data_IF_170194699353
#
_entry.id   IF_170194699353
#
_cell.length_a   1.000
_cell.length_b   1.000
_cell.length_c   1.000
_cell.angle_alpha   90.00
_cell.angle_beta   90.00
_cell.angle_gamma   90.00
#
_symmetry.space_group_name_H-M   'P 1'
#
loop_
_entity.id
_entity.type
_entity.pdbx_description
1 polymer ?
#
# COMPACT_ATOMS: atom_id res chain seq x y z
N UNK A 1 -101.16 12.61 -35.17
CA UNK A 1 -101.35 14.23 -35.84
C UNK A 1 -101.36 14.56 -34.73
N UNK A 2 -101.26 16.36 -34.99
CA UNK A 2 -101.36 16.93 -33.79
C UNK A 2 -99.89 17.81 -33.36
N UNK A 3 -98.96 18.58 -34.36
CA UNK A 3 -97.91 19.44 -33.86
C UNK A 3 -98.61 20.77 -32.68
N UNK A 4 -97.40 20.92 -31.97
CA UNK A 4 -97.69 22.34 -31.72
C UNK A 4 -96.79 22.77 -30.58
N UNK A 5 -95.81 23.82 -31.67
CA UNK A 5 -95.29 25.32 -30.85
C UNK A 5 -94.33 25.16 -29.68
N UNK A 6 -92.87 25.43 -30.39
CA UNK A 6 -92.31 26.23 -29.39
C UNK A 6 -92.54 27.66 -28.00
N UNK A 7 -92.04 27.59 -27.11
CA UNK A 7 -91.03 28.88 -26.68
C UNK A 7 -90.25 28.63 -25.25
N UNK A 8 -89.16 28.95 -25.14
CA UNK A 8 -88.28 28.70 -24.32
C UNK A 8 -88.48 29.83 -22.87
N UNK A 9 -87.90 29.74 -21.63
CA UNK A 9 -87.39 30.47 -20.82
C UNK A 9 -88.05 29.99 -19.53
N UNK A 10 -87.74 29.35 -18.69
CA UNK A 10 -87.81 28.83 -17.09
C UNK A 10 -86.41 28.47 -16.54
N UNK A 11 -85.48 29.99 -16.21
CA UNK A 11 -84.27 29.76 -16.05
C UNK A 11 -83.80 30.69 -14.53
N UNK A 12 -84.53 31.71 -14.42
CA UNK A 12 -84.09 33.01 -13.87
C UNK A 12 -85.20 32.92 -12.40
N UNK A 13 -85.96 32.40 -11.87
CA UNK A 13 -86.82 32.65 -10.59
C UNK A 13 -86.21 31.88 -9.50
N UNK A 14 -84.69 31.49 -9.00
CA UNK A 14 -84.47 30.64 -8.10
C UNK A 14 -83.19 31.48 -7.56
N UNK A 15 -82.86 32.51 -8.39
CA UNK A 15 -81.49 33.29 -8.32
C UNK A 15 -81.89 34.64 -7.21
N UNK A 16 -82.96 35.07 -8.15
CA UNK A 16 -83.89 36.81 -7.09
C UNK A 16 -84.56 36.60 -6.14
N UNK A 17 -84.77 35.37 -5.89
CA UNK A 17 -85.37 34.88 -4.14
C UNK A 17 -84.35 34.81 -3.27
N UNK A 18 -83.20 34.64 -3.42
CA UNK A 18 -81.89 34.14 -2.60
C UNK A 18 -81.49 35.77 -2.69
N UNK A 19 -80.69 36.10 -3.63
CA UNK A 19 -80.73 38.24 -3.03
C UNK A 19 -81.51 38.51 -2.37
N UNK A 20 -82.80 38.55 -2.79
CA UNK A 20 -83.51 39.25 -1.88
C UNK A 20 -83.89 38.59 -0.54
N UNK A 21 -83.66 37.41 -0.07
CA UNK A 21 -83.70 36.81 1.05
C UNK A 21 -82.52 37.19 2.01
N UNK A 22 -81.06 37.21 1.32
CA UNK A 22 -79.64 37.83 1.54
C UNK A 22 -79.65 39.50 1.88
N UNK A 23 -80.72 40.09 1.42
CA UNK A 23 -80.65 41.68 1.08
C UNK A 23 -81.57 41.88 2.68
N UNK A 24 -82.99 41.57 2.32
CA UNK A 24 -83.63 41.65 3.81
C UNK A 24 -83.05 41.30 4.89
N UNK A 25 -82.66 40.07 4.99
CA UNK A 25 -81.35 39.51 6.64
C UNK A 25 -80.78 40.66 6.59
N UNK A 26 -80.14 41.28 5.54
CA UNK A 26 -78.59 41.95 5.97
C UNK A 26 -79.21 43.64 6.43
N UNK A 27 -80.27 44.05 6.18
CA UNK A 27 -81.38 45.35 6.53
C UNK A 27 -81.62 44.75 7.99
N UNK A 28 -82.14 43.60 8.30
CA UNK A 28 -82.42 43.47 9.46
C UNK A 28 -81.28 43.49 10.66
N UNK A 29 -79.83 42.67 9.62
CA UNK A 29 -78.59 42.63 10.93
C UNK A 29 -78.43 43.87 10.74
N UNK A 30 -78.32 45.15 10.17
CA UNK A 30 -77.70 46.69 10.13
C UNK A 30 -78.52 47.21 11.40
N UNK A 31 -79.92 46.66 11.23
CA UNK A 31 -80.64 47.38 12.50
C UNK A 31 -80.52 46.66 14.02
N UNK A 32 -80.09 45.50 13.56
CA UNK A 32 -79.93 44.71 15.03
C UNK A 32 -78.58 45.24 15.72
N UNK A 33 -77.71 45.19 14.62
CA UNK A 33 -76.55 45.87 14.94
C UNK A 33 -76.34 47.74 15.54
N UNK A 34 -77.37 48.48 15.24
CA UNK A 34 -77.56 49.52 15.26
C UNK A 34 -78.33 49.88 16.40
N UNK A 35 -79.21 48.82 16.89
CA UNK A 35 -80.00 48.47 18.16
C UNK A 35 -78.75 47.92 19.87
N UNK A 36 -78.30 46.75 18.79
CA UNK A 36 -77.82 46.26 20.08
C UNK A 36 -76.19 45.84 19.83
N UNK A 37 -75.31 46.97 19.23
CA UNK A 37 -73.74 46.83 19.32
C UNK A 37 -73.07 46.74 20.38
N UNK A 38 -73.69 47.08 21.91
CA UNK A 38 -72.92 46.90 22.85
C UNK A 38 -72.44 45.43 23.56
N UNK A 39 -73.77 44.69 22.90
CA UNK A 39 -73.38 42.73 22.50
C UNK A 39 -71.95 42.64 22.07
N UNK A 40 -71.53 43.24 21.59
CA UNK A 40 -70.23 42.67 20.39
C UNK A 40 -69.25 43.02 21.24
N UNK A 41 -69.46 44.48 21.56
CA UNK A 41 -68.35 44.98 22.86
C UNK A 41 -68.18 44.26 24.44
N UNK A 42 -69.82 44.03 24.22
CA UNK A 42 -69.24 43.12 25.46
C UNK A 42 -68.67 42.00 25.81
N UNK A 43 -68.58 40.87 24.57
CA UNK A 43 -68.17 39.23 24.22
C UNK A 43 -67.21 39.72 23.66
N UNK A 44 -66.31 40.76 23.09
CA UNK A 44 -65.45 41.19 22.81
C UNK A 44 -64.26 41.61 24.20
N UNK A 45 -64.70 42.32 25.42
CA UNK A 45 -64.78 42.78 26.62
C UNK A 45 -63.90 41.05 27.10
N UNK A 46 -65.00 40.43 27.30
CA UNK A 46 -65.47 39.07 28.02
C UNK A 46 -64.15 37.86 27.50
N UNK A 47 -63.87 37.89 25.73
CA UNK A 47 -62.86 37.58 25.26
C UNK A 47 -61.28 37.99 25.56
N UNK A 48 -61.33 39.08 25.57
CA UNK A 48 -59.81 39.94 26.27
C UNK A 48 -59.48 39.78 27.72
N UNK A 49 -60.46 39.98 28.91
CA UNK A 49 -60.94 39.10 30.08
C UNK A 49 -60.48 38.05 30.20
N UNK A 50 -60.63 36.84 29.63
CA UNK A 50 -60.32 35.60 29.86
C UNK A 50 -59.19 35.34 29.40
N UNK A 51 -58.94 36.15 28.44
CA UNK A 51 -57.22 35.74 27.60
C UNK A 51 -56.53 36.20 28.89
N UNK A 52 -56.80 37.85 29.32
CA UNK A 52 -55.98 38.18 30.05
C UNK A 52 -55.81 37.33 31.81
N UNK A 53 -56.60 36.69 32.05
CA UNK A 53 -56.74 35.95 33.12
C UNK A 53 -55.32 34.97 32.82
N UNK A 54 -55.54 34.18 31.62
CA UNK A 54 -54.86 33.21 31.21
C UNK A 54 -53.77 33.76 31.16
N UNK A 55 -53.18 35.07 30.90
CA UNK A 55 -51.53 35.04 30.63
C UNK A 55 -51.01 35.68 32.07
N UNK A 56 -52.18 36.28 33.28
CA UNK A 56 -51.64 36.52 34.52
C UNK A 56 -51.28 35.20 34.91
N UNK A 57 -51.78 34.18 34.94
CA UNK A 57 -51.66 32.83 35.51
C UNK A 57 -50.66 32.02 34.88
N UNK A 58 -49.88 32.53 34.39
CA UNK A 58 -48.53 32.30 33.58
C UNK A 58 -47.27 32.29 34.55
N UNK A 59 -46.87 31.44 35.18
CA UNK A 59 -45.53 31.56 36.10
C UNK A 59 -44.31 32.14 35.25
N UNK A 60 -43.50 32.94 36.08
CA UNK A 60 -42.79 33.54 35.79
C UNK A 60 -41.50 32.96 35.11
N UNK A 61 -41.19 33.15 33.90
CA UNK A 61 -40.05 32.32 33.02
C UNK A 61 -38.61 33.54 33.05
N UNK A 62 -37.12 33.19 33.75
CA UNK A 62 -36.40 34.02 33.66
C UNK A 62 -35.43 33.02 32.80
N UNK A 63 -34.69 33.62 31.42
CA UNK A 63 -33.61 33.61 30.74
C UNK A 63 -32.86 33.89 30.91
N UNK A 64 -31.38 33.00 30.99
CA UNK A 64 -30.06 33.44 30.92
C UNK A 64 -29.53 32.95 29.55
N UNK A 65 -28.91 33.67 29.16
CA UNK A 65 -28.17 33.40 27.60
C UNK A 65 -26.21 33.02 27.84
N UNK A 66 -25.79 32.50 27.23
CA UNK A 66 -24.40 32.13 27.10
C UNK A 66 -23.81 31.70 25.31
N UNK A 67 -22.56 32.25 25.19
CA UNK A 67 -22.01 31.88 23.93
C UNK A 67 -20.93 30.97 23.92
N UNK A 68 -20.88 29.60 23.55
CA UNK A 68 -19.61 28.59 22.99
C UNK A 68 -19.31 29.36 21.43
N UNK A 69 -18.02 29.31 21.23
CA UNK A 69 -17.42 29.28 20.06
C UNK A 69 -16.77 28.22 20.00
N UNK A 70 -17.50 26.98 18.67
CA UNK A 70 -16.11 26.33 18.34
C UNK A 70 -15.37 27.04 16.97
N UNK A 71 -14.12 26.36 17.26
CA UNK A 71 -12.74 26.34 15.94
C UNK A 71 -13.14 25.19 15.41
N UNK A 72 -13.13 26.26 13.88
CA UNK A 72 -12.97 25.07 13.01
C UNK A 72 -11.72 24.65 12.68
N UNK A 73 -10.90 23.87 12.40
CA UNK A 73 -9.74 23.30 12.00
C UNK A 73 -9.62 23.94 10.70
N UNK A 74 -8.71 24.39 10.16
CA UNK A 74 -8.02 24.77 8.98
C UNK A 74 -7.27 23.30 8.61
N UNK A 75 -7.66 22.70 7.82
CA UNK A 75 -7.04 21.51 6.89
C UNK A 75 -7.64 21.92 5.59
N UNK A 76 -6.68 22.17 4.43
CA UNK A 76 -6.51 22.53 3.16
C UNK A 76 -7.26 21.16 2.82
N UNK A 77 -7.91 21.02 2.12
CA UNK A 77 -8.58 20.16 1.21
C UNK A 77 -10.33 20.29 1.00
N UNK A 78 -10.44 20.00 -0.70
CA UNK A 78 -11.54 19.96 -1.48
C UNK A 78 -12.88 20.52 -1.21
N UNK A 79 -13.53 21.44 -0.20
CA UNK A 79 -14.90 21.76 -0.41
C UNK A 79 -16.50 21.08 -0.13
N UNK A 80 -16.29 19.67 -0.47
CA UNK A 80 -17.65 19.15 -0.23
C UNK A 80 -17.92 18.06 0.77
N UNK A 81 -16.96 17.57 1.34
CA UNK A 81 -16.48 16.74 2.69
C UNK A 81 -16.80 17.43 3.85
N UNK A 82 -16.00 18.29 3.96
CA UNK A 82 -16.01 19.62 4.86
C UNK A 82 -17.20 19.89 5.18
N UNK A 83 -18.21 20.57 4.77
CA UNK A 83 -19.41 20.85 5.10
C UNK A 83 -20.36 19.62 5.59
N UNK A 84 -20.42 18.29 5.62
CA UNK A 84 -21.23 17.48 6.03
C UNK A 84 -20.73 17.35 7.74
N UNK A 85 -19.18 17.16 7.35
CA UNK A 85 -18.12 16.55 8.73
C UNK A 85 -18.21 17.76 9.92
N UNK A 86 -18.66 19.04 8.91
CA UNK A 86 -18.75 20.49 10.26
C UNK A 86 -20.39 20.14 10.65
N UNK A 87 -21.41 19.99 9.84
CA UNK A 87 -22.85 19.72 10.29
C UNK A 87 -22.80 18.71 11.14
N UNK A 88 -22.43 17.41 11.28
CA UNK A 88 -22.51 16.66 11.67
C UNK A 88 -22.09 16.89 13.14
N UNK A 89 -20.73 17.74 13.01
CA UNK A 89 -19.98 18.17 14.46
C UNK A 89 -20.57 18.73 15.04
N UNK A 90 -21.34 19.87 14.31
CA UNK A 90 -21.80 20.69 15.37
C UNK A 90 -23.12 20.43 15.68
N UNK A 91 -24.17 19.69 15.02
CA UNK A 91 -25.10 18.57 15.65
C UNK A 91 -24.64 17.67 16.87
N UNK A 92 -23.20 17.14 16.45
CA UNK A 92 -23.20 16.22 18.10
C UNK A 92 -23.10 17.16 19.18
N UNK A 93 -22.25 18.76 18.79
CA UNK A 93 -22.23 19.55 19.83
C UNK A 93 -23.80 19.86 20.68
N UNK A 94 -24.42 20.31 20.31
CA UNK A 94 -26.10 20.42 20.22
C UNK A 94 -26.74 19.25 20.95
N UNK A 95 -26.45 17.78 20.58
CA UNK A 95 -27.00 16.89 21.65
C UNK A 95 -26.48 16.63 22.00
N UNK A 96 -24.79 17.00 22.70
CA UNK A 96 -24.18 16.47 23.87
C UNK A 96 -24.43 17.60 24.68
N UNK A 97 -24.67 18.66 24.63
CA UNK A 97 -25.04 20.07 25.61
C UNK A 97 -26.55 19.98 25.94
N UNK A 98 -27.36 19.35 25.19
CA UNK A 98 -28.64 18.83 25.68
C UNK A 98 -29.26 17.89 26.32
N UNK A 99 -27.94 16.98 26.48
CA UNK A 99 -28.20 15.65 27.02
C UNK A 99 -28.33 15.39 28.37
N UNK A 100 -29.94 14.58 28.74
CA UNK A 100 -29.76 14.17 30.12
C UNK A 100 -29.11 14.08 31.02
N UNK A 101 -27.28 13.37 30.47
CA UNK A 101 -26.52 13.27 31.57
C UNK A 101 -25.78 14.76 31.73
N UNK A 102 -25.53 15.33 30.56
CA UNK A 102 -24.63 16.90 31.45
C UNK A 102 -25.77 17.20 32.04
N UNK A 103 -26.89 17.62 31.56
CA UNK A 103 -27.87 18.23 32.61
C UNK A 103 -27.69 17.71 34.22
N UNK A 104 -27.78 16.33 34.14
CA UNK A 104 -27.32 15.90 35.52
C UNK A 104 -26.41 16.31 36.11
N UNK A 105 -24.85 15.88 35.37
CA UNK A 105 -23.75 16.29 36.30
C UNK A 105 -23.17 17.93 36.09
N UNK A 106 -24.24 18.42 35.67
CA UNK A 106 -24.52 20.40 35.83
C UNK A 106 -24.97 20.68 37.12
N UNK A 107 -26.43 20.01 37.53
CA UNK A 107 -26.89 19.95 38.62
C UNK A 107 -26.63 19.55 40.05
N UNK A 108 -25.77 18.46 39.64
CA UNK A 108 -24.82 17.95 41.02
C UNK A 108 -23.42 18.89 41.15
N UNK A 109 -23.02 19.67 40.23
CA UNK A 109 -21.67 20.24 40.10
C UNK A 109 -22.86 21.61 40.52
N UNK A 110 -23.57 21.75 40.68
CA UNK A 110 -24.32 23.30 41.20
C UNK A 110 -24.77 23.52 42.78
N UNK A 111 -25.01 21.81 42.72
CA UNK A 111 -25.69 21.42 44.37
C UNK A 111 -24.15 21.48 45.44
N UNK A 112 -22.76 20.98 44.61
CA UNK A 112 -21.74 21.03 45.18
C UNK A 112 -21.15 22.57 45.85
N UNK A 113 -21.21 23.44 44.81
CA UNK A 113 -20.68 24.53 44.66
C UNK A 113 -21.80 25.30 45.46
N UNK A 114 -23.00 25.58 45.33
CA UNK A 114 -23.67 26.42 45.96
C UNK A 114 -25.22 25.80 46.54
N UNK A 115 -24.81 25.03 47.86
CA UNK A 115 -25.69 24.73 48.70
C UNK A 115 -26.64 25.39 49.57
N UNK A 116 -26.87 27.03 49.33
CA UNK A 116 -27.44 27.88 49.77
C UNK A 116 -28.80 28.31 48.30
N UNK A 117 -28.84 27.99 47.20
CA UNK A 117 -29.72 28.26 46.44
C UNK A 117 -30.76 27.00 45.76
N UNK A 118 -31.92 27.50 46.11
CA UNK A 118 -33.40 26.52 45.61
C UNK A 118 -33.37 25.85 44.20
N UNK A 119 -33.47 25.04 44.29
CA UNK A 119 -33.37 24.19 43.01
C UNK A 119 -34.41 24.50 42.49
N UNK A 120 -34.39 24.45 41.41
CA UNK A 120 -35.52 25.02 39.95
C UNK A 120 -34.85 24.32 38.91
N UNK A 121 -36.13 23.46 38.35
CA UNK A 121 -36.02 23.34 36.95
C UNK A 121 -35.86 23.81 35.79
N UNK A 122 -34.55 23.84 34.61
CA UNK A 122 -33.95 24.39 34.17
C UNK A 122 -34.38 23.76 33.11
N UNK A 123 -34.73 24.58 31.73
CA UNK A 123 -34.91 24.20 30.43
C UNK A 123 -34.07 24.63 29.80
N UNK A 124 -32.87 23.19 28.74
CA UNK A 124 -31.60 24.30 28.27
C UNK A 124 -32.39 23.95 26.62
N UNK A 125 -31.85 25.29 25.39
CA UNK A 125 -31.57 25.15 24.45
C UNK A 125 -30.89 25.28 23.64
N UNK A 126 -30.17 24.69 22.81
CA UNK A 126 -29.18 25.46 21.97
C UNK A 126 -29.16 25.41 20.76
N UNK A 127 -28.65 26.88 20.41
CA UNK A 127 -29.45 27.34 18.64
C UNK A 127 -27.87 27.95 17.56
N UNK A 128 -27.17 27.12 16.88
CA UNK A 128 -26.35 27.91 15.83
C UNK A 128 -26.70 28.99 15.26
N UNK A 129 -25.99 29.96 15.55
CA UNK A 129 -26.15 31.00 15.00
C UNK A 129 -26.19 30.96 13.65
N UNK A 130 -26.66 30.95 12.17
CA UNK A 130 -26.36 30.27 11.12
C UNK A 130 -25.66 31.37 10.48
N UNK A 131 -24.97 30.64 10.30
CA UNK A 131 -23.20 31.25 8.85
C UNK A 131 -22.22 31.75 9.93
N UNK A 132 -22.48 31.06 11.36
CA UNK A 132 -20.70 30.95 12.68
C UNK A 132 -21.23 30.27 13.00
N UNK A 133 -19.50 29.73 13.74
CA UNK A 133 -19.42 28.42 14.65
C UNK A 133 -19.65 28.86 16.14
N UNK A 134 -20.49 29.76 16.22
CA UNK A 134 -20.92 30.33 17.47
C UNK A 134 -22.32 29.67 18.00
N UNK A 135 -22.59 29.41 19.28
CA UNK A 135 -23.50 28.26 19.54
C UNK A 135 -24.28 29.34 20.90
N UNK A 136 -26.06 29.74 20.51
CA UNK A 136 -26.17 30.28 21.24
C UNK A 136 -27.03 29.09 22.32
N UNK A 137 -26.53 29.19 24.19
CA UNK A 137 -26.92 28.60 24.97
C UNK A 137 -27.91 29.28 25.46
N UNK A 138 -29.16 28.68 25.68
CA UNK A 138 -30.60 29.34 26.55
C UNK A 138 -30.72 28.90 27.58
N UNK A 139 -31.16 29.02 28.44
CA UNK A 139 -31.63 28.44 29.68
C UNK A 139 -32.62 29.14 29.96
N UNK A 140 -33.73 28.44 30.60
CA UNK A 140 -35.20 29.03 31.00
C UNK A 140 -35.32 28.42 32.52
N UNK A 141 -35.44 28.88 33.31
CA UNK A 141 -35.80 28.40 34.84
C UNK A 141 -36.52 29.79 35.82
N UNK A 142 -37.56 28.88 36.82
CA UNK A 142 -37.89 29.81 37.76
C UNK A 142 -37.45 31.00 38.63
N UNK A 143 -35.94 30.45 38.72
CA UNK A 143 -35.50 31.48 39.57
C UNK A 143 -34.09 32.47 38.89
N UNK A 144 -33.69 33.21 38.74
CA UNK A 144 -33.39 34.34 38.04
C UNK A 144 -31.50 33.62 38.70
N UNK A 145 -31.21 33.54 40.06
CA UNK A 145 -30.25 33.22 40.32
C UNK A 145 -29.78 31.95 40.19
N UNK A 146 -30.38 30.87 40.94
CA UNK A 146 -30.03 29.53 40.06
C UNK A 146 -30.02 29.05 38.59
N UNK A 147 -30.95 29.93 37.72
CA UNK A 147 -30.69 29.81 36.41
C UNK A 147 -29.22 30.18 35.51
N UNK A 148 -28.53 31.27 35.94
CA UNK A 148 -27.62 31.41 35.86
C UNK A 148 -26.40 30.90 36.07
N UNK A 149 -26.33 30.17 38.05
CA UNK A 149 -25.21 29.93 37.83
C UNK A 149 -25.13 27.91 37.41
N UNK A 150 -26.38 27.81 37.02
CA UNK A 150 -26.77 26.55 36.38
C UNK A 150 -26.21 26.19 34.65
N UNK A 151 -26.59 27.22 34.04
CA UNK A 151 -25.87 27.70 33.03
C UNK A 151 -24.15 27.44 32.83
N UNK A 152 -23.47 28.75 33.54
CA UNK A 152 -22.31 28.33 34.11
C UNK A 152 -21.84 27.40 34.68
N UNK A 153 -22.69 26.52 35.03
CA UNK A 153 -21.89 25.21 35.60
C UNK A 153 -21.86 24.46 34.65
N UNK A 154 -22.55 24.46 33.63
CA UNK A 154 -23.00 23.78 32.53
C UNK A 154 -22.04 23.66 31.74
N UNK A 155 -21.42 24.85 31.31
CA UNK A 155 -21.02 25.08 30.46
C UNK A 155 -19.11 24.62 31.00
N UNK A 156 -18.58 24.76 32.19
CA UNK A 156 -17.66 24.06 32.67
C UNK A 156 -17.67 22.97 32.31
N UNK A 157 -18.42 22.00 32.78
CA UNK A 157 -19.00 20.72 32.87
C UNK A 157 -18.68 19.71 31.54
N UNK A 158 -18.71 20.87 30.50
CA UNK A 158 -19.13 20.50 28.90
C UNK A 158 -17.23 20.82 28.53
N UNK A 159 -16.99 21.81 29.00
CA UNK A 159 -15.17 21.79 28.82
C UNK A 159 -14.61 21.10 29.27
N UNK A 160 -14.68 20.16 30.78
CA UNK A 160 -14.21 19.27 31.59
C UNK A 160 -14.56 17.91 30.68
N UNK A 161 -15.65 17.82 30.23
CA UNK A 161 -15.84 16.44 29.96
C UNK A 161 -15.13 16.21 28.09
N UNK A 162 -15.28 17.33 27.64
CA UNK A 162 -14.56 17.58 26.56
C UNK A 162 -12.96 16.97 26.41
N UNK A 163 -12.09 17.60 27.85
CA UNK A 163 -11.02 17.68 28.20
C UNK A 163 -10.79 16.13 28.33
N UNK A 164 -11.55 15.69 29.31
CA UNK A 164 -11.37 13.87 29.76
C UNK A 164 -11.55 13.06 28.39
N UNK A 165 -12.47 13.20 27.27
CA UNK A 165 -12.70 13.21 25.97
C UNK A 165 -11.14 12.49 25.57
N UNK A 166 -10.62 13.64 25.70
CA UNK A 166 -9.05 13.99 24.74
C UNK A 166 -8.55 13.22 25.68
N UNK A 167 -7.89 13.35 26.70
CA UNK A 167 -7.20 12.20 27.80
C UNK A 167 -7.55 11.06 27.38
N UNK A 168 -8.41 10.80 26.94
CA UNK A 168 -8.54 9.42 27.15
C UNK A 168 -8.99 8.79 25.37
N UNK A 169 -9.07 9.52 24.36
CA UNK A 169 -8.75 9.46 23.32
C UNK A 169 -6.89 9.22 23.29
N UNK A 170 -6.21 10.07 23.71
CA UNK A 170 -4.56 9.91 23.78
C UNK A 170 -4.14 9.13 24.58
N UNK A 171 -4.62 8.76 25.48
CA UNK A 171 -4.62 7.41 26.36
C UNK A 171 -4.20 5.85 25.55
N UNK A 172 -5.74 5.77 24.74
CA UNK A 172 -5.78 4.70 23.93
C UNK A 172 -4.49 4.62 22.45
N UNK A 173 -4.48 5.77 22.16
CA UNK A 173 -3.69 5.93 20.54
C UNK A 173 -2.43 5.76 21.67
N UNK A 174 -1.83 6.35 22.62
CA UNK A 174 -0.64 5.93 23.57
C UNK A 174 -0.43 4.97 23.47
N UNK A 175 -1.27 4.01 23.86
CA UNK A 175 -1.60 2.31 24.30
C UNK A 175 -1.79 1.43 22.96
N UNK A 176 -1.97 2.11 22.06
CA UNK A 176 -1.78 1.27 20.64
C UNK A 176 -0.33 1.55 19.96
N UNK A 177 0.45 2.83 20.14
CA UNK A 177 1.62 2.60 19.75
C UNK A 177 2.47 2.26 20.65
N UNK A 178 2.39 1.98 22.19
CA UNK A 178 3.32 1.50 23.11
C UNK A 178 3.28 -0.26 22.87
N UNK A 179 1.99 -0.38 22.32
CA UNK A 179 1.69 -2.49 22.01
C UNK A 179 2.61 -2.26 20.23
N UNK A 180 2.58 -1.64 19.24
CA UNK A 180 3.13 -1.30 18.07
C UNK A 180 4.49 -1.23 18.18
N UNK A 181 5.25 -0.34 19.09
CA UNK A 181 6.44 -0.51 19.74
C UNK A 181 7.06 -1.41 20.12
N UNK A 182 6.10 -2.59 20.90
CA UNK A 182 6.71 -3.24 21.93
C UNK A 182 7.12 -4.94 20.71
N UNK A 183 6.05 -5.10 20.16
CA UNK A 183 5.62 -5.69 18.72
C UNK A 183 7.07 -5.82 17.44
N UNK A 184 6.94 -4.56 17.19
CA UNK A 184 8.39 -4.09 16.34
C UNK A 184 9.22 -4.16 16.39
N UNK A 185 9.83 -4.05 17.63
CA UNK A 185 10.83 -4.51 18.51
C UNK A 185 11.42 -6.00 18.76
N UNK A 186 10.24 -6.68 18.90
CA UNK A 186 10.40 -8.32 18.62
C UNK A 186 10.73 -8.67 17.90
N UNK A 187 9.93 -8.33 16.89
CA UNK A 187 10.02 -8.95 15.44
C UNK A 187 11.33 -8.19 15.15
N UNK A 188 12.16 -7.06 15.06
CA UNK A 188 13.31 -6.73 15.29
C UNK A 188 14.47 -8.05 15.95
N UNK A 189 14.09 -8.21 17.01
CA UNK A 189 15.07 -8.75 18.22
C UNK A 189 15.09 -10.32 17.58
N UNK A 190 13.70 -11.04 17.03
CA UNK A 190 13.71 -12.48 16.11
C UNK A 190 14.34 -12.43 15.23
N UNK A 191 14.32 -11.65 13.84
CA UNK A 191 14.52 -11.12 12.68
C UNK A 191 16.47 -11.27 12.70
N UNK A 192 16.76 -10.89 14.16
CA UNK A 192 18.54 -10.30 14.12
C UNK A 192 18.78 -11.86 14.80
N UNK A 193 17.77 -12.83 15.75
CA UNK A 193 18.69 -13.62 16.78
C UNK A 193 18.23 -14.89 15.64
N UNK A 194 17.43 -14.75 14.41
CA UNK A 194 17.50 -15.83 13.37
C UNK A 194 18.77 -15.48 12.87
N UNK A 195 18.78 -14.69 11.93
CA UNK A 195 20.33 -14.22 10.93
C UNK A 195 21.73 -14.54 11.87
N UNK A 196 21.22 -14.07 13.02
CA UNK A 196 22.71 -14.98 13.93
C UNK A 196 22.66 -16.46 13.98
N UNK A 197 21.78 -16.75 14.39
CA UNK A 197 21.71 -18.45 14.56
C UNK A 197 21.87 -19.08 13.44
N UNK A 198 21.66 -18.66 12.10
CA UNK A 198 21.80 -18.72 10.85
C UNK A 198 23.20 -18.95 10.68
N UNK A 199 23.85 -17.85 10.45
CA UNK A 199 25.10 -17.26 10.56
C UNK A 199 26.12 -18.35 11.33
N UNK A 200 25.68 -18.18 12.63
CA UNK A 200 26.58 -19.02 13.71
C UNK A 200 26.48 -20.83 13.33
N UNK A 201 25.30 -21.66 12.54
CA UNK A 201 25.00 -22.85 12.30
C UNK A 201 25.89 -22.95 10.87
N UNK A 202 26.31 -22.31 10.03
CA UNK A 202 26.47 -22.40 9.00
C UNK A 202 28.18 -21.59 8.03
N UNK A 203 29.04 -21.04 9.73
CA UNK A 203 30.18 -20.01 9.18
C UNK A 203 29.99 -19.44 7.95
N UNK A 204 28.81 -18.40 7.54
CA UNK A 204 28.85 -17.89 6.48
C UNK A 204 30.00 -17.01 5.98
N UNK A 205 30.80 -16.19 7.13
CA UNK A 205 32.00 -15.57 6.83
C UNK A 205 33.22 -16.43 5.80
N UNK A 206 33.18 -17.30 6.23
CA UNK A 206 34.10 -18.66 4.75
C UNK A 206 33.60 -19.06 4.03
N UNK A 207 32.22 -19.27 4.03
CA UNK A 207 31.36 -19.66 2.34
C UNK A 207 31.52 -18.16 1.69
N UNK A 208 31.24 -17.51 1.54
CA UNK A 208 31.53 -16.04 0.96
C UNK A 208 32.79 -15.73 0.45
N UNK A 209 33.96 -15.88 1.27
CA UNK A 209 35.20 -16.04 0.45
C UNK A 209 35.45 -16.89 -0.19
N UNK A 210 35.18 -18.52 0.49
CA UNK A 210 35.31 -19.54 -0.30
C UNK A 210 34.45 -19.69 -1.60
N UNK A 211 33.42 -19.24 -2.00
CA UNK A 211 32.58 -18.91 -3.26
C UNK A 211 33.30 -18.49 -4.37
N UNK A 212 33.79 -17.04 -3.91
CA UNK A 212 34.91 -16.67 -5.26
C UNK A 212 36.12 -17.92 -5.44
N UNK A 213 36.33 -18.47 -4.39
CA UNK A 213 37.81 -19.99 -4.99
C UNK A 213 37.07 -20.48 -5.35
N UNK A 214 35.95 -21.00 -5.04
CA UNK A 214 35.35 -22.45 -5.57
C UNK A 214 34.29 -22.37 -7.15
N UNK A 215 33.55 -21.05 -7.39
CA UNK A 215 33.83 -20.77 -8.91
C UNK A 215 34.57 -20.69 -9.53
N UNK A 216 36.09 -20.05 -9.21
CA UNK A 216 37.15 -19.78 -9.98
C UNK A 216 37.61 -21.09 -9.90
N UNK A 217 37.65 -22.15 -9.11
CA UNK A 217 38.08 -23.83 -9.26
C UNK A 217 37.24 -24.76 -10.26
N UNK A 218 36.28 -24.06 -9.82
CA UNK A 218 35.31 -25.06 -10.86
C UNK A 218 35.16 -24.22 -12.74
N UNK A 219 35.40 -23.11 -12.95
CA UNK A 219 35.37 -22.73 -13.57
C UNK A 219 36.91 -23.51 -14.97
N UNK A 220 38.01 -23.66 -13.67
CA UNK A 220 39.40 -24.36 -13.88
C UNK A 220 39.26 -25.57 -14.65
N UNK A 221 38.38 -26.51 -13.79
CA UNK A 221 38.02 -27.83 -13.93
C UNK A 221 37.11 -27.62 -15.50
N UNK A 222 36.35 -27.33 -15.55
CA UNK A 222 35.58 -26.86 -17.02
C UNK A 222 36.31 -26.70 -18.00
N UNK A 223 37.13 -25.86 -17.96
CA UNK A 223 38.21 -25.31 -18.83
C UNK A 223 39.68 -26.55 -19.22
N UNK A 224 39.65 -27.23 -18.36
CA UNK A 224 40.57 -28.55 -18.19
C UNK A 224 39.86 -29.41 -18.85
N UNK A 225 38.49 -29.43 -18.69
CA UNK A 225 37.59 -30.87 -18.99
C UNK A 225 37.66 -30.48 -20.83
N UNK A 226 37.22 -29.19 -20.90
CA UNK A 226 36.85 -28.99 -22.49
C UNK A 226 38.25 -29.34 -23.54
N UNK A 227 39.78 -28.84 -22.70
CA UNK A 227 40.95 -28.81 -23.55
C UNK A 227 40.99 -30.42 -23.70
N UNK A 228 40.75 -31.63 -22.54
CA UNK A 228 40.90 -32.85 -23.02
C UNK A 228 39.65 -32.94 -24.17
N UNK A 229 38.70 -32.67 -24.22
CA UNK A 229 37.64 -33.07 -25.10
C UNK A 229 38.16 -32.43 -26.65
N UNK A 230 39.09 -31.27 -26.33
CA UNK A 230 39.27 -30.83 -28.19
C UNK A 230 40.48 -32.50 -28.35
N UNK A 231 41.79 -32.44 -27.59
CA UNK A 231 42.33 -33.12 -27.82
C UNK A 231 41.88 -34.85 -28.06
N UNK A 232 41.13 -35.35 -27.49
CA UNK A 232 40.33 -36.41 -27.76
C UNK A 232 39.80 -36.16 -29.12
N UNK A 233 38.92 -35.11 -29.73
CA UNK A 233 38.15 -35.44 -30.61
C UNK A 233 39.33 -35.47 -31.90
N UNK A 234 40.72 -33.98 -31.91
CA UNK A 234 42.13 -34.38 -32.53
C UNK A 234 42.64 -35.32 -32.88
N UNK A 235 42.39 -36.45 -31.58
CA UNK A 235 43.20 -37.85 -31.33
C UNK A 235 42.44 -38.78 -32.57
N UNK A 236 41.01 -38.82 -32.28
CA UNK A 236 40.13 -39.31 -33.22
C UNK A 236 40.49 -39.08 -34.37
N UNK A 237 40.04 -37.57 -35.46
CA UNK A 237 40.52 -37.83 -36.41
C UNK A 237 41.76 -37.59 -37.17
N UNK A 238 42.79 -37.73 -36.00
CA UNK A 238 43.96 -38.87 -36.53
C UNK A 238 43.98 -39.99 -37.03
N UNK A 239 43.45 -40.80 -35.91
CA UNK A 239 43.84 -42.29 -35.77
C UNK A 239 42.68 -42.68 -37.01
N UNK A 240 41.99 -41.95 -37.54
CA UNK A 240 40.99 -42.29 -38.60
C UNK A 240 41.91 -42.03 -40.08
N UNK A 241 42.97 -40.65 -40.15
CA UNK A 241 43.81 -40.85 -41.15
C UNK A 241 45.19 -40.97 -40.45
N UNK A 242 45.75 -41.50 -40.16
CA UNK A 242 47.36 -41.37 -40.10
C UNK A 242 48.31 -40.91 -40.65
N UNK A 243 48.83 -40.90 -41.86
CA UNK A 243 49.15 -40.23 -43.08
C UNK A 243 48.76 -38.94 -43.45
N UNK A 244 47.80 -38.41 -43.00
CA UNK A 244 46.98 -37.13 -42.78
C UNK A 244 47.55 -36.72 -41.74
N UNK A 245 47.22 -37.17 -40.38
CA UNK A 245 47.86 -36.41 -39.24
C UNK A 245 49.62 -36.08 -39.36
N UNK A 246 50.07 -37.06 -39.70
CA UNK A 246 51.56 -37.29 -39.80
C UNK A 246 52.15 -36.15 -40.97
N UNK A 247 51.54 -35.96 -42.00
CA UNK A 247 51.91 -35.28 -43.24
C UNK A 247 51.35 -33.54 -42.34
N UNK A 248 50.66 -33.06 -41.41
CA UNK A 248 50.28 -32.04 -40.83
C UNK A 248 51.14 -31.97 -40.04
N UNK A 249 51.58 -33.08 -38.91
CA UNK A 249 52.71 -32.75 -38.16
C UNK A 249 54.14 -32.55 -38.77
N UNK A 250 54.26 -33.01 -39.59
CA UNK A 250 55.85 -32.66 -40.53
C UNK A 250 55.54 -31.47 -41.02
N UNK A 251 54.47 -30.70 -41.73
CA UNK A 251 54.57 -29.03 -41.83
C UNK A 251 54.47 -28.01 -40.83
N UNK A 252 54.08 -28.97 -39.68
CA UNK A 252 54.32 -28.20 -38.19
C UNK A 252 55.70 -28.32 -37.73
N UNK A 253 56.80 -29.46 -37.53
CA UNK A 253 58.04 -29.38 -37.33
C UNK A 253 58.72 -28.46 -38.68
N UNK A 254 58.38 -28.44 -39.77
CA UNK A 254 59.30 -28.31 -40.85
C UNK A 254 59.10 -26.48 -40.93
N UNK A 255 58.10 -26.00 -40.47
CA UNK A 255 57.28 -24.33 -40.00
C UNK A 255 57.79 -23.76 -38.86
N UNK A 256 58.93 -24.54 -38.03
CA UNK A 256 59.17 -24.31 -36.58
C UNK A 256 57.39 -23.93 -35.71
N UNK A 257 56.10 -23.96 -36.43
CA UNK A 257 55.07 -23.11 -35.64
C UNK A 257 54.72 -24.62 -34.38
N UNK A 258 54.87 -23.88 -33.33
CA UNK A 258 54.10 -24.67 -32.61
C UNK A 258 52.42 -24.39 -32.46
N UNK A 259 51.37 -25.60 -32.44
CA UNK A 259 50.09 -25.06 -32.05
C UNK A 259 50.04 -24.29 -30.79
N UNK A 260 49.95 -23.09 -31.07
CA UNK A 260 49.21 -22.43 -30.07
C UNK A 260 47.79 -22.08 -30.26
N UNK A 261 47.26 -22.86 -29.19
CA UNK A 261 45.77 -22.59 -29.80
C UNK A 261 45.47 -21.02 -29.53
N UNK A 262 44.57 -20.73 -30.69
CA UNK A 262 43.97 -19.60 -30.92
C UNK A 262 43.18 -18.93 -30.18
N UNK A 263 43.77 -18.34 -28.72
CA UNK A 263 42.30 -17.94 -27.90
C UNK A 263 43.07 -17.49 -26.44
N UNK A 264 43.70 -16.35 -26.51
CA UNK A 264 43.31 -15.79 -24.98
C UNK A 264 43.81 -14.49 -25.57
N UNK A 265 43.03 -13.50 -25.23
CA UNK A 265 43.12 -11.75 -25.43
C UNK A 265 44.22 -11.59 -23.72
N UNK A 266 44.74 -11.04 -24.29
CA UNK A 266 45.31 -10.19 -23.24
C UNK A 266 45.21 -9.86 -21.87
N UNK A 267 45.05 -9.89 -20.62
CA UNK A 267 45.07 -9.15 -20.09
C UNK A 267 46.75 -9.27 -18.56
N UNK A 268 47.18 -8.15 -18.73
CA UNK A 268 48.13 -8.14 -17.28
C UNK A 268 48.00 -8.31 -16.61
N UNK A 269 49.30 -8.88 -15.95
CA UNK A 269 49.90 -8.43 -14.13
C UNK A 269 51.30 -9.53 -14.24
N UNK A 270 52.25 -9.05 -14.00
CA UNK A 270 53.37 -8.71 -13.34
C UNK A 270 53.76 -10.32 -12.42
N UNK A 271 54.52 -11.48 -12.44
CA UNK A 271 55.74 -11.89 -11.92
C UNK A 271 55.67 -12.56 -10.26
N UNK A 272 56.65 -13.39 -9.71
CA UNK A 272 57.37 -14.47 -10.49
C UNK A 272 57.56 -15.87 -10.29
N UNK A 273 57.71 -15.97 -11.40
CA UNK A 273 58.32 -17.59 -10.88
C UNK A 273 58.12 -18.60 -10.02
N UNK A 274 58.61 -19.82 -10.29
CA UNK A 274 58.80 -21.47 -9.60
C UNK A 274 58.60 -22.60 -9.06
N UNK A 275 57.14 -22.76 -9.53
CA UNK A 275 57.39 -24.09 -9.85
C UNK A 275 57.93 -24.94 -11.40
N UNK A 276 58.50 -26.09 -10.37
CA UNK A 276 58.92 -27.14 -11.60
C UNK A 276 57.84 -28.06 -12.04
N UNK A 277 56.47 -27.69 -13.03
CA UNK A 277 55.72 -28.22 -13.61
C UNK A 277 56.24 -29.63 -14.12
N UNK A 278 56.35 -30.79 -13.17
CA UNK A 278 56.77 -32.11 -14.10
C UNK A 278 55.81 -32.46 -15.43
N UNK A 279 55.99 -32.63 -16.54
CA UNK A 279 55.57 -33.62 -17.63
C UNK A 279 54.21 -33.34 -17.89
N UNK A 280 53.95 -32.18 -18.51
CA UNK A 280 52.87 -32.55 -19.10
C UNK A 280 52.91 -32.99 -20.64
N UNK A 281 51.73 -34.09 -21.25
CA UNK A 281 52.33 -34.54 -22.29
C UNK A 281 52.08 -34.46 -23.53
N UNK A 282 51.36 -32.85 -23.60
CA UNK A 282 51.45 -32.60 -25.25
C UNK A 282 52.08 -31.92 -25.60
N UNK A 283 53.45 -31.80 -25.60
CA UNK A 283 54.70 -31.07 -25.79
C UNK A 283 55.97 -32.02 -26.13
N UNK A 284 55.67 -33.41 -26.30
CA UNK A 284 56.25 -34.19 -26.90
C UNK A 284 56.81 -34.10 -28.16
N UNK A 285 57.82 -33.85 -28.43
CA UNK A 285 58.11 -33.79 -29.73
C UNK A 285 57.82 -35.29 -30.62
N UNK A 286 57.94 -35.59 -31.79
CA UNK A 286 57.51 -36.85 -32.42
C UNK A 286 57.73 -38.21 -32.03
N UNK A 287 57.39 -38.87 -32.00
CA UNK A 287 57.34 -40.22 -30.91
C UNK A 287 58.45 -40.94 -31.71
N UNK A 288 59.24 -42.08 -31.41
CA UNK A 288 60.35 -42.95 -32.42
C UNK A 288 59.59 -43.26 -33.86
N UNK A 289 58.42 -43.90 -33.34
CA UNK A 289 57.87 -44.68 -34.58
C UNK A 289 57.26 -43.70 -35.56
N UNK A 290 56.97 -42.65 -35.08
CA UNK A 290 56.35 -41.39 -36.31
C UNK A 290 57.52 -40.26 -36.89
N UNK A 291 58.64 -40.82 -36.11
CA UNK A 291 60.10 -40.41 -36.76
C UNK A 291 60.95 -41.58 -38.21
N UNK A 292 60.37 -42.68 -37.16
CA UNK A 292 61.14 -43.67 -38.50
C UNK A 292 59.93 -43.86 -39.75
N UNK A 293 58.70 -43.55 -39.41
CA UNK A 293 57.46 -43.53 -40.52
C UNK A 293 57.99 -42.51 -41.22
N UNK A 294 58.48 -40.59 -40.68
CA UNK A 294 58.45 -39.80 -41.78
C UNK A 294 59.63 -40.53 -42.62
N UNK A 295 61.30 -40.83 -41.78
CA UNK A 295 62.25 -41.39 -42.48
C UNK A 295 61.87 -42.52 -43.93
N UNK A 296 60.77 -43.62 -43.36
CA UNK A 296 60.99 -44.35 -44.11
C UNK A 296 60.04 -44.10 -45.38
N UNK A 297 58.88 -43.19 -45.08
CA UNK A 297 58.19 -42.33 -46.19
C UNK A 297 59.00 -41.50 -47.48
N UNK A 298 59.87 -40.74 -46.37
CA UNK A 298 61.38 -40.35 -47.58
C UNK A 298 61.69 -41.25 -48.36
N UNK A 299 62.33 -42.18 -47.70
CA UNK A 299 62.65 -43.30 -48.78
C UNK A 299 62.41 -43.37 -49.63
N UNK A 300 60.64 -43.92 -48.98
CA UNK A 300 60.42 -44.66 -49.90
C UNK A 300 59.77 -43.67 -51.65
N UNK A 301 60.00 -42.40 -51.36
CA UNK A 301 59.37 -41.57 -52.12
C UNK A 301 61.04 -41.07 -52.87
N UNK A 302 62.25 -41.72 -52.04
CA UNK A 302 63.35 -41.78 -53.05
C UNK A 302 63.74 -43.22 -54.21
N UNK A 303 62.90 -43.99 -53.49
CA UNK A 303 63.29 -45.06 -54.07
C UNK A 303 62.38 -45.50 -55.63
N UNK A 304 60.75 -44.73 -55.38
CA UNK A 304 59.49 -44.76 -56.35
C UNK A 304 60.17 -43.31 -57.54
N UNK A 305 61.16 -42.32 -57.35
CA UNK A 305 61.92 -41.75 -57.93
C UNK A 305 63.28 -42.33 -59.04
N UNK A 306 63.94 -43.00 -57.73
CA UNK A 306 64.87 -44.33 -58.88
C UNK A 306 64.21 -44.82 -59.62
N UNK A 307 63.00 -45.66 -59.21
CA UNK A 307 61.95 -47.10 -59.99
C UNK A 307 61.85 -45.74 -61.61
N UNK A 308 60.83 -45.12 -60.93
CA UNK A 308 60.70 -44.30 -62.07
C UNK A 308 61.87 -43.74 -63.38
N UNK A 309 63.05 -43.44 -63.02
CA UNK A 309 64.15 -42.88 -63.50
C UNK A 309 64.60 -44.60 -64.23
N UNK A 310 64.74 -45.22 -63.70
CA UNK A 310 65.48 -46.79 -63.94
C UNK A 310 64.61 -47.21 -65.17
N UNK A 311 62.93 -47.29 -64.80
CA UNK A 311 62.03 -47.37 -65.76
C UNK A 311 61.95 -46.83 -67.49
N UNK A 312 62.66 -45.83 -67.56
CA UNK A 312 62.74 -44.95 -68.76
C UNK A 312 63.62 -45.11 -69.62
N UNK A 313 65.16 -45.89 -68.67
CA UNK A 313 66.23 -46.18 -69.39
C UNK A 313 66.37 -48.06 -69.71
N UNK A 314 65.67 -48.47 -68.99
CA UNK A 314 65.54 -50.47 -68.74
C UNK A 314 63.87 -50.75 -68.74
N UNK A 315 63.74 -51.82 -69.25
CA UNK A 315 62.42 -52.29 -69.11
C UNK A 315 62.31 -53.02 -68.21
N UNK A 316 60.66 -52.99 -68.11
CA UNK A 316 60.95 -53.99 -66.29
C UNK A 316 61.03 -54.96 -66.02
N UNK A 317 61.87 -55.83 -67.53
CA UNK A 317 62.01 -57.22 -66.66
C UNK A 317 64.04 -57.09 -66.06
N UNK A 318 64.30 -56.12 -66.29
CA UNK A 318 65.99 -55.50 -65.75
C UNK A 318 65.79 -55.88 -64.30
N UNK A 319 67.00 -56.77 -64.03
CA UNK A 319 67.29 -57.08 -62.50
C UNK A 319 67.66 -56.01 -61.67
N UNK A 320 67.83 -54.56 -62.20
CA UNK A 320 68.36 -53.75 -61.26
C UNK A 320 67.12 -53.27 -60.55
N UNK A 321 65.80 -53.01 -61.65
CA UNK A 321 64.44 -52.74 -61.35
C UNK A 321 63.70 -53.76 -60.92
N UNK A 322 63.85 -55.18 -60.81
CA UNK A 322 63.82 -55.89 -59.63
C UNK A 322 64.43 -55.51 -58.37
N UNK A 323 65.49 -55.58 -58.22
CA UNK A 323 66.10 -55.34 -56.53
C UNK A 323 65.58 -53.68 -56.34
N UNK A 324 65.19 -52.41 -57.12
CA UNK A 324 64.51 -51.50 -56.30
C UNK A 324 63.16 -51.94 -56.42
N UNK A 325 62.36 -52.39 -57.33
CA UNK A 325 60.76 -53.29 -56.78
C UNK A 325 60.80 -54.01 -55.22
N UNK A 326 61.44 -54.62 -54.96
CA UNK A 326 61.90 -55.57 -54.05
C UNK A 326 62.22 -54.87 -52.57
N UNK A 327 63.20 -53.80 -52.69
CA UNK A 327 63.44 -52.33 -51.77
C UNK A 327 62.20 -51.93 -51.65
N UNK A 328 61.12 -51.55 -52.55
CA UNK A 328 60.17 -50.28 -52.03
C UNK A 328 59.24 -51.35 -51.65
N UNK A 329 58.64 -52.32 -52.02
CA UNK A 329 57.98 -53.68 -51.42
C UNK A 329 58.15 -53.97 -49.95
N UNK A 330 59.73 -53.43 -49.48
CA UNK A 330 60.14 -54.16 -48.24
C UNK A 330 59.89 -52.61 -47.14
N UNK A 331 60.09 -51.64 -48.11
CA UNK A 331 60.06 -50.61 -47.09
C UNK A 331 58.41 -50.12 -47.40
N UNK A 332 57.66 -50.24 -47.84
CA UNK A 332 55.92 -50.11 -47.97
C UNK A 332 55.57 -50.89 -46.93
N UNK A 333 55.98 -52.16 -46.80
CA UNK A 333 55.57 -53.14 -45.41
C UNK A 333 55.85 -52.57 -44.02
N UNK A 334 57.27 -52.26 -43.74
CA UNK A 334 57.60 -51.50 -42.97
C UNK A 334 56.82 -50.22 -42.74
N UNK A 335 56.12 -49.19 -43.63
CA UNK A 335 55.56 -48.54 -42.95
C UNK A 335 54.18 -48.31 -43.06
N UNK A 336 53.64 -49.49 -42.95
CA UNK A 336 52.66 -50.25 -43.06
C UNK A 336 52.50 -50.83 -41.44
N UNK A 337 53.98 -51.15 -40.91
CA UNK A 337 53.81 -51.74 -39.21
C UNK A 337 53.94 -50.98 -38.77
N UNK A 338 54.86 -49.60 -39.36
CA UNK A 338 54.77 -47.81 -38.24
C UNK A 338 53.41 -47.69 -38.18
N UNK A 339 52.69 -47.59 -39.05
CA UNK A 339 51.35 -47.08 -39.23
C UNK A 339 50.10 -47.52 -38.29
N UNK A 340 50.61 -49.01 -38.09
CA UNK A 340 49.72 -49.90 -37.16
C UNK A 340 50.27 -49.77 -35.86
N UNK A 341 51.25 -49.34 -35.59
CA UNK A 341 51.71 -49.41 -34.35
C UNK A 341 51.52 -47.91 -33.79
N UNK A 342 51.35 -46.70 -34.57
CA UNK A 342 51.21 -45.60 -34.32
C UNK A 342 49.68 -45.31 -33.90
N UNK A 343 49.10 -45.65 -34.67
CA UNK A 343 47.39 -45.96 -34.50
C UNK A 343 47.35 -46.64 -32.76
N UNK A 344 48.10 -47.46 -32.42
CA UNK A 344 47.95 -48.72 -31.91
C UNK A 344 48.06 -47.55 -30.26
N UNK A 345 49.61 -46.87 -30.59
CA UNK A 345 49.91 -45.90 -29.30
C UNK A 345 48.93 -44.41 -29.35
N UNK A 346 48.29 -44.42 -30.31
CA UNK A 346 47.31 -42.46 -30.28
C UNK A 346 45.75 -43.80 -29.70
N UNK A 347 45.21 -45.03 -29.97
CA UNK A 347 44.34 -45.71 -29.39
C UNK A 347 44.52 -45.42 -27.48
N UNK A 348 45.84 -45.97 -27.30
CA UNK A 348 45.98 -46.21 -26.02
C UNK A 348 45.72 -44.61 -25.27
N UNK A 349 46.45 -43.63 -25.66
CA UNK A 349 46.68 -42.09 -25.49
C UNK A 349 44.72 -42.02 -25.37
N UNK A 350 44.17 -42.15 -26.26
CA UNK A 350 42.74 -41.87 -26.38
C UNK A 350 41.99 -42.68 -25.18
N UNK A 351 42.39 -43.80 -24.74
CA UNK A 351 41.83 -44.47 -23.78
C UNK A 351 42.50 -43.77 -22.45
N UNK A 352 43.71 -43.29 -22.32
CA UNK A 352 44.11 -42.57 -21.16
C UNK A 352 43.35 -41.25 -20.78
N UNK A 353 43.06 -40.41 -21.90
CA UNK A 353 42.51 -39.13 -22.21
C UNK A 353 41.05 -39.38 -21.71
N UNK A 354 40.28 -40.31 -22.26
CA UNK A 354 39.03 -40.48 -21.90
C UNK A 354 39.11 -40.94 -20.15
N UNK A 355 40.03 -41.72 -20.00
CA UNK A 355 39.54 -41.86 -18.54
C UNK A 355 39.55 -40.71 -17.57
N UNK A 356 40.92 -39.28 -17.90
CA UNK A 356 40.43 -38.23 -17.72
C UNK A 356 39.63 -37.24 -17.43
N UNK A 357 38.94 -37.74 -18.81
CA UNK A 357 37.59 -36.92 -18.79
C UNK A 357 36.69 -37.15 -18.08
N UNK A 358 36.81 -38.71 -17.85
CA UNK A 358 35.64 -39.11 -16.88
C UNK A 358 35.76 -38.84 -15.16
N UNK A 359 37.36 -39.04 -14.78
CA UNK A 359 37.76 -38.22 -13.86
C UNK A 359 37.38 -36.87 -13.31
N UNK A 360 37.54 -36.05 -14.03
CA UNK A 360 36.85 -34.74 -14.13
C UNK A 360 35.55 -34.36 -14.37
N UNK A 361 34.83 -35.13 -15.55
CA UNK A 361 33.47 -35.00 -15.00
C UNK A 361 33.06 -35.44 -13.66
N UNK A 362 33.14 -36.39 -13.17
CA UNK A 362 32.57 -36.58 -11.79
C UNK A 362 32.99 -35.76 -10.46
N UNK A 363 34.41 -34.84 -10.59
CA UNK A 363 34.54 -33.72 -9.69
C UNK A 363 33.96 -32.35 -10.43
N UNK A 364 33.50 -32.58 -11.28
CA UNK A 364 32.88 -31.04 -11.69
C UNK A 364 31.72 -31.18 -11.50
N UNK A 365 31.03 -32.56 -11.24
CA UNK A 365 29.40 -32.91 -10.45
C UNK A 365 29.67 -32.97 -8.69
N UNK A 366 30.63 -33.58 -8.74
CA UNK A 366 30.54 -33.17 -7.15
C UNK A 366 30.89 -31.99 -6.60
N UNK A 367 32.00 -31.16 -7.03
CA UNK A 367 31.81 -29.71 -6.53
C UNK A 367 30.96 -28.76 -6.67
N UNK A 368 29.99 -29.14 -8.05
CA UNK A 368 29.01 -28.14 -8.67
C UNK A 368 27.87 -28.36 -8.24
N UNK A 369 27.40 -29.76 -7.24
CA UNK A 369 26.70 -30.11 -5.69
C UNK A 369 27.35 -29.13 -4.70
N UNK A 370 28.18 -28.93 -4.03
CA UNK A 370 28.94 -27.96 -3.15
C UNK A 370 28.34 -26.48 -3.22
N UNK A 371 29.22 -26.03 -4.24
CA UNK A 371 28.94 -24.78 -5.03
C UNK A 371 27.21 -24.44 -5.26
N UNK A 372 26.00 -25.44 -5.31
CA UNK A 372 24.67 -24.79 -5.11
C UNK A 372 24.47 -24.82 -3.90
N UNK A 373 24.63 -25.73 -2.71
CA UNK A 373 24.35 -26.01 -1.58
C UNK A 373 25.36 -24.87 -0.97
N UNK A 374 26.04 -24.36 -1.16
CA UNK A 374 26.71 -22.86 -0.80
C UNK A 374 26.16 -22.08 -1.32
N UNK A 375 25.40 -21.63 -2.58
CA UNK A 375 24.85 -21.03 -2.97
C UNK A 375 23.54 -20.57 -2.35
N UNK A 376 22.69 -21.61 -2.40
CA UNK A 376 21.23 -21.87 -1.65
C UNK A 376 21.75 -21.13 0.22
N UNK A 377 22.48 -21.33 1.03
CA UNK A 377 22.85 -20.63 1.67
C UNK A 377 23.19 -19.16 1.97
N UNK A 378 23.73 -19.11 1.19
CA UNK A 378 24.66 -16.89 1.11
C UNK A 378 22.96 -16.58 0.25
N UNK A 379 21.74 -16.99 -0.25
CA UNK A 379 21.01 -16.72 -0.80
C UNK A 379 19.98 -16.89 0.17
N UNK A 380 19.90 -17.60 1.34
CA UNK A 380 19.15 -17.58 2.81
C UNK A 380 19.74 -16.10 3.64
N UNK A 381 21.18 -16.59 3.87
CA UNK A 381 21.79 -15.38 4.86
C UNK A 381 21.18 -13.88 3.87
N UNK A 382 21.62 -13.70 2.81
CA UNK A 382 20.46 -12.29 2.24
C UNK A 382 19.31 -11.86 2.35
N UNK A 383 18.67 -13.28 2.67
CA UNK A 383 17.47 -12.72 2.75
C UNK A 383 16.95 -12.07 4.32
N UNK A 384 17.64 -13.42 5.12
CA UNK A 384 17.79 -12.67 6.64
C UNK A 384 18.34 -11.48 7.00
N UNK A 385 18.94 -11.07 6.70
CA UNK A 385 19.84 -9.87 6.72
C UNK A 385 19.24 -8.80 5.88
N UNK A 386 18.48 -8.93 4.86
CA UNK A 386 17.23 -8.09 4.19
C UNK A 386 16.07 -7.51 5.63
N UNK A 387 16.01 -8.71 5.72
CA UNK A 387 14.56 -8.98 7.12
C UNK A 387 15.04 -8.56 8.08
N UNK A 388 16.12 -8.82 8.71
CA UNK A 388 16.48 -8.39 9.44
C UNK A 388 16.61 -6.50 9.69
N UNK A 389 17.44 -6.24 8.47
CA UNK A 389 17.28 -4.40 8.26
C UNK A 389 15.99 -4.26 8.03
N UNK A 390 15.30 -4.79 7.43
CA UNK A 390 13.40 -4.16 7.10
C UNK A 390 13.10 -3.68 8.32
N UNK A 391 12.94 -4.65 9.08
CA UNK A 391 12.15 -4.66 10.72
C UNK A 391 13.40 -3.80 11.70
N UNK A 392 14.20 -3.32 11.43
CA UNK A 392 15.01 -2.38 12.11
C UNK A 392 14.92 -0.95 11.59
N UNK A 393 14.71 -0.47 10.42
CA UNK A 393 13.97 0.55 9.86
C UNK A 393 12.76 0.53 9.99
N UNK A 394 11.84 -0.19 10.05
CA UNK A 394 10.27 -0.15 10.87
C UNK A 394 10.62 0.07 12.00
N UNK A 395 11.26 -0.45 12.95
CA UNK A 395 11.12 0.39 14.52
C UNK A 395 11.77 1.51 14.80
N UNK A 396 12.82 2.08 13.89
CA UNK A 396 13.33 3.35 13.60
C UNK A 396 11.93 4.31 13.18
N UNK A 397 11.86 3.98 11.92
CA UNK A 397 10.10 4.95 11.37
C UNK A 397 9.70 5.05 12.63
N UNK A 398 9.42 4.24 13.79
CA UNK A 398 8.31 4.25 14.88
C UNK A 398 8.55 5.80 15.71
N UNK A 399 9.80 6.00 15.76
CA UNK A 399 10.43 7.36 16.33
C UNK A 399 9.83 8.53 15.61
N UNK A 400 9.94 8.54 13.71
CA UNK A 400 9.76 9.63 13.32
C UNK A 400 7.86 9.28 13.30
N UNK A 401 7.23 8.24 13.39
CA UNK A 401 5.71 8.56 13.77
C UNK A 401 5.40 9.05 15.47
N UNK A 402 6.03 9.12 16.49
CA UNK A 402 5.89 9.97 17.45
C UNK A 402 6.01 11.32 17.60
N UNK A 403 7.10 11.97 16.68
CA UNK A 403 6.82 12.55 16.30
C UNK A 403 5.92 13.92 15.77
N UNK A 404 5.15 13.02 14.81
CA UNK A 404 4.10 13.44 13.93
C UNK A 404 2.86 13.00 14.66
N UNK A 405 2.64 12.08 15.67
CA UNK A 405 1.49 12.14 16.45
C UNK A 405 1.88 13.36 17.52
N UNK A 406 2.60 13.12 18.18
CA UNK A 406 2.30 14.45 18.70
C UNK A 406 2.32 15.93 18.31
N UNK A 407 2.56 15.94 17.19
CA UNK A 407 2.18 16.98 16.45
C UNK A 407 0.64 16.98 16.13
N UNK A 408 0.08 15.96 15.28
CA UNK A 408 -1.21 15.59 15.38
C UNK A 408 -2.09 16.32 16.43
N UNK A 409 -1.92 16.13 17.85
CA UNK A 409 -2.45 15.86 18.88
C UNK A 409 -2.82 17.57 19.02
N UNK A 410 -1.25 18.15 19.07
CA UNK A 410 -1.20 19.75 19.16
C UNK A 410 -2.17 20.51 17.62
N UNK A 411 -2.35 20.09 16.75
CA UNK A 411 -3.17 20.66 15.69
C UNK A 411 -4.07 20.25 15.23
N UNK A 412 -4.79 18.79 16.15
CA UNK A 412 -6.30 18.74 16.01
C UNK A 412 -6.95 19.37 17.25
N UNK A 413 -6.65 20.88 18.11
CA UNK A 413 -7.32 21.23 19.08
C UNK A 413 -8.71 21.93 17.99
N UNK A 414 -9.50 21.16 18.13
CA UNK A 414 -11.48 21.23 17.54
C UNK A 414 -10.99 22.40 19.35
N UNK A 415 -11.02 23.59 18.84
CA UNK A 415 -11.15 24.38 20.08
C UNK A 415 -12.30 25.17 20.31
N UNK A 416 -12.74 24.23 21.48
CA UNK A 416 -14.42 24.82 21.75
C UNK A 416 -14.51 25.86 22.69
N UNK A 417 -14.03 27.24 22.94
CA UNK A 417 -14.15 28.16 24.17
C UNK A 417 -15.32 28.51 24.55
N UNK A 418 -15.66 29.06 25.81
CA UNK A 418 -16.60 30.02 26.23
C UNK A 418 -15.94 31.25 25.95
N UNK A 419 -17.07 32.06 24.43
CA UNK A 419 -17.13 33.19 24.30
C UNK A 419 -17.35 34.21 25.16
N UNK A 420 -18.51 33.92 25.96
CA UNK A 420 -19.29 34.67 26.73
C UNK A 420 -20.11 33.85 27.79
N UNK A 421 -19.74 33.82 29.09
CA UNK A 421 -20.06 33.13 30.32
C UNK A 421 -21.91 33.52 30.40
N UNK A 422 -22.20 32.62 31.24
CA UNK A 422 -24.08 32.78 31.63
C UNK A 422 -24.39 34.56 31.80
N UNK A 423 -25.44 34.98 31.04
CA UNK A 423 -25.78 36.45 30.99
C UNK A 423 -26.56 36.29 32.37
N UNK A 424 -26.55 37.48 33.14
CA UNK A 424 -27.93 37.80 34.38
C UNK A 424 -29.37 37.68 33.87
N UNK A 425 -30.10 36.70 34.35
CA UNK A 425 -31.04 35.87 33.64
C UNK A 425 -32.11 37.11 34.09
N UNK A 426 -32.56 37.40 32.63
CA UNK A 426 -33.94 38.27 32.57
C UNK A 426 -35.33 37.69 32.45
N UNK A 427 -36.17 38.41 33.21
CA UNK A 427 -37.30 38.16 32.78
C UNK A 427 -37.95 37.99 31.24
N UNK A 428 -38.43 36.97 31.01
CA UNK A 428 -39.34 37.13 29.68
C UNK A 428 -40.54 37.37 29.67
N UNK A 429 -40.93 38.34 28.95
CA UNK A 429 -42.00 39.11 28.96
C UNK A 429 -42.47 38.28 27.46
N UNK A 430 -42.89 37.54 27.74
CA UNK A 430 -43.75 36.76 26.23
C UNK A 430 -44.41 37.91 25.83
N UNK A 431 -44.51 37.93 24.46
CA UNK A 431 -45.25 39.03 23.51
C UNK A 431 -46.86 39.10 24.14
N UNK A 432 -47.57 39.68 25.17
CA UNK A 432 -48.71 39.42 25.65
C UNK A 432 -49.62 40.34 24.72
N UNK A 433 -48.94 40.94 23.47
CA UNK A 433 -50.08 41.82 22.62
C UNK A 433 -50.85 40.87 22.11
N UNK A 434 -50.05 39.35 21.25
CA UNK A 434 -50.30 38.68 20.46
C UNK A 434 -51.52 38.18 20.80
N UNK A 435 -51.80 37.31 22.06
CA UNK A 435 -52.80 36.39 22.97
C UNK A 435 -53.82 37.34 22.84
N UNK A 436 -53.96 38.64 23.14
CA UNK A 436 -54.88 39.57 23.33
C UNK A 436 -55.37 39.90 22.03
N UNK A 437 -54.96 40.07 21.31
CA UNK A 437 -55.54 40.04 20.16
C UNK A 437 -56.25 39.25 19.14
N UNK A 438 -55.80 38.04 19.83
CA UNK A 438 -56.42 36.96 19.21
C UNK A 438 -57.93 36.24 19.84
N UNK A 439 -57.71 36.56 21.10
CA UNK A 439 -58.55 36.83 22.74
C UNK A 439 -59.43 37.80 21.75
N UNK A 440 -59.54 39.58 21.34
CA UNK A 440 -60.43 40.15 20.80
C UNK A 440 -61.15 39.76 19.80
N UNK A 441 -60.42 38.63 18.85
CA UNK A 441 -60.99 38.61 17.53
C UNK A 441 -61.81 37.65 17.77
N UNK A 442 -61.48 36.62 18.82
CA UNK A 442 -62.77 35.14 19.00
C UNK A 442 -63.86 35.55 19.77
N UNK A 443 -63.39 36.82 20.93
CA UNK A 443 -64.71 37.58 21.28
C UNK A 443 -65.66 38.01 20.51
N UNK A 444 -65.71 38.57 19.60
CA UNK A 444 -66.04 39.36 18.45
C UNK A 444 -66.46 38.50 17.57
N UNK A 445 -65.69 37.51 17.23
CA UNK A 445 -66.78 36.10 16.93
C UNK A 445 -67.49 35.28 17.63
N UNK A 446 -67.60 35.15 18.49
CA UNK A 446 -68.58 34.11 19.25
C UNK A 446 -69.47 35.05 19.22
N UNK A 447 -69.25 36.60 19.65
CA UNK A 447 -70.36 37.67 19.87
C UNK A 447 -71.55 37.99 18.45
N UNK A 448 -71.11 37.76 17.11
CA UNK A 448 -71.61 37.65 15.90
C UNK A 448 -72.60 36.15 15.99
N UNK A 449 -71.68 35.20 16.51
CA UNK A 449 -72.76 33.83 16.60
C UNK A 449 -73.77 33.65 17.15
N UNK A 450 -73.50 34.22 18.32
CA UNK A 450 -74.60 34.15 19.35
C UNK A 450 -75.90 35.37 19.10
N UNK A 451 -75.64 36.27 18.38
CA UNK A 451 -76.77 37.69 17.77
C UNK A 451 -77.24 37.02 16.30
N UNK A 452 -76.51 35.87 16.10
CA UNK A 452 -77.53 35.11 14.57
C UNK A 452 -78.11 34.21 14.73
N UNK A 453 -78.03 33.23 16.33
CA UNK A 453 -78.60 32.43 16.82
C UNK A 453 -80.17 32.98 17.99
N UNK A 454 -79.79 34.33 18.25
CA UNK A 454 -81.24 35.20 19.30
C UNK A 454 -81.81 35.70 17.90
N UNK A 455 -81.54 35.68 16.84
CA UNK A 455 -82.40 36.31 15.41
C UNK A 455 -83.01 35.00 14.80
N UNK A 456 -83.16 34.10 15.86
CA UNK A 456 -84.43 32.53 15.57
C UNK A 456 -85.96 32.39 15.98
#
# INVERSE_FOLDING_TARGET
>A
MEQNLNLPGQAQSSTLSRIHEASAKFQRYKILLRRRWWFLLLTASIGVCVQALRITGRPQEFRSLAKLVAGGQMVFNDSVTWREQQADFYGTIIETVESAEMKRRALERVRALNPDVKDSDVEIRVAQTKGSAIFNILATGSEPKYTKIFLDSLLDEFIAFRQSIREQAQGKVLQQFLQEVVTKQKVMEESLDRLTKFRMANNIITITNGNNAAATFLNNLQAQRESQRTTLEELKLAIANVNAAMEARERMLSTGASPTPAGSKAMDSTQPSSVKSETSPGNRGMTMAEQDYLRTKSKITELTTKLNSLLIQFKEQHPMVQDVTEELATHKALLQSYADQIQQEMHSQMGDIQRRVQVLDAQIVEKQKEALDLGSKIAEDQKLEKAAETAKLAYEKLFEKVEQIQSVFNSQADYVAIQERATPASENVEDWVMPIVIGLIAGVGAGIVILLLFDR
#
